data_IF_740082513192
#
_entry.id   IF_740082513192
#
_cell.length_a   1.000
_cell.length_b   1.000
_cell.length_c   1.000
_cell.angle_alpha   90.00
_cell.angle_beta   90.00
_cell.angle_gamma   90.00
#
_symmetry.space_group_name_H-M   'P 1'
#
loop_
_entity.id
_entity.type
_entity.pdbx_description
1 polymer ?
#
# COMPACT_ATOMS: atom_id res chain seq x y z
N UNK A 1 -16.99 -0.74 1.66
CA UNK A 1 -16.38 -1.54 2.26
C UNK A 1 -14.81 -2.29 2.73
N UNK A 2 -14.51 -2.66 1.63
CA UNK A 2 -13.26 -3.14 1.10
C UNK A 2 -12.18 -2.28 2.32
N UNK A 3 -12.08 -0.86 1.58
CA UNK A 3 -11.39 0.20 2.48
C UNK A 3 -11.21 -0.22 4.25
N UNK A 4 -12.96 -0.15 4.71
CA UNK A 4 -12.75 -0.16 6.07
C UNK A 4 -12.20 -1.16 6.69
N UNK A 5 -12.52 -2.54 6.02
CA UNK A 5 -11.68 -4.03 6.46
C UNK A 5 -10.08 -3.72 6.22
N UNK A 6 -9.72 -3.17 4.92
CA UNK A 6 -8.44 -3.18 4.75
C UNK A 6 -7.93 -1.96 5.67
N UNK A 7 -8.07 -1.19 5.84
CA UNK A 7 -7.81 -0.12 7.14
C UNK A 7 -7.48 -1.26 8.33
N UNK A 8 -8.70 -2.05 8.87
CA UNK A 8 -8.95 -2.04 9.63
C UNK A 8 -7.89 -3.70 10.77
N UNK A 9 -7.24 -4.24 9.12
CA UNK A 9 -6.30 -5.32 8.95
C UNK A 9 -4.65 -4.24 9.37
N UNK A 10 -4.65 -3.32 8.49
CA UNK A 10 -3.91 -2.67 8.24
C UNK A 10 -2.89 -1.68 9.45
N UNK A 11 -3.85 -1.12 10.25
CA UNK A 11 -3.35 0.10 10.90
C UNK A 11 -2.17 -0.60 12.27
N UNK A 12 -2.31 -2.11 12.67
CA UNK A 12 -1.83 -2.21 13.97
C UNK A 12 -0.56 -2.23 13.31
N UNK A 13 -0.19 -2.62 12.40
CA UNK A 13 1.24 -2.74 11.58
C UNK A 13 1.67 -1.46 11.65
N UNK A 14 1.19 -0.74 10.86
CA UNK A 14 1.56 0.94 10.83
C UNK A 14 1.87 1.48 12.12
N UNK A 15 1.03 0.87 13.39
CA UNK A 15 1.35 1.32 14.81
C UNK A 15 2.54 0.85 15.26
N UNK A 16 2.46 -0.59 15.27
CA UNK A 16 3.89 -0.91 15.35
C UNK A 16 5.32 -0.18 15.12
N UNK A 17 5.12 -0.21 13.88
CA UNK A 17 6.48 0.61 12.77
C UNK A 17 6.45 2.17 13.11
N UNK A 18 5.56 2.82 13.21
CA UNK A 18 5.51 4.21 13.98
C UNK A 18 5.90 4.44 15.46
N UNK A 19 5.75 3.18 16.39
CA UNK A 19 5.95 2.89 17.61
C UNK A 19 7.55 2.54 18.32
N UNK A 20 8.10 2.07 16.67
CA UNK A 20 9.69 1.86 17.28
C UNK A 20 10.46 2.96 16.51
N UNK A 21 9.83 3.68 15.38
CA UNK A 21 10.50 4.77 14.88
C UNK A 21 10.66 6.07 15.84
N UNK A 22 9.40 6.33 16.87
CA UNK A 22 9.08 7.62 17.36
C UNK A 22 10.38 6.87 17.97
N UNK A 23 10.75 6.09 18.49
CA UNK A 23 11.67 5.48 19.91
C UNK A 23 13.25 6.22 19.09
N UNK A 24 13.16 6.38 18.01
CA UNK A 24 14.45 7.07 17.22
C UNK A 24 14.95 8.47 17.35
N UNK A 25 13.54 9.23 17.73
CA UNK A 25 13.47 10.49 18.21
C UNK A 25 13.99 11.19 19.43
N UNK A 26 14.78 11.71 19.51
CA UNK A 26 15.35 12.18 20.75
C UNK A 26 14.75 12.97 22.12
N UNK A 27 14.48 12.72 22.95
CA UNK A 27 13.47 13.38 24.09
C UNK A 27 13.77 14.77 24.07
N UNK A 28 14.74 15.64 23.67
CA UNK A 28 15.32 16.27 24.28
C UNK A 28 14.68 17.58 23.06
N UNK A 29 14.54 17.29 21.76
CA UNK A 29 13.74 17.74 20.64
C UNK A 29 12.49 18.23 21.31
N UNK A 30 11.82 17.85 21.90
CA UNK A 30 10.12 17.90 22.91
C UNK A 30 10.36 18.48 24.09
N UNK A 31 11.90 18.56 24.98
CA UNK A 31 12.06 19.68 26.21
C UNK A 31 12.10 20.61 25.30
N UNK A 32 13.03 20.79 24.47
CA UNK A 32 12.96 22.64 23.76
C UNK A 32 12.10 22.88 23.03
N UNK A 33 11.54 21.91 22.34
CA UNK A 33 10.06 22.60 21.66
C UNK A 33 9.07 23.17 22.76
N UNK A 34 8.72 22.63 24.18
CA UNK A 34 8.18 23.35 25.48
C UNK A 34 8.37 24.59 26.11
N UNK A 35 9.82 24.62 25.94
CA UNK A 35 10.24 25.69 26.34
C UNK A 35 10.04 26.78 25.40
N UNK A 36 9.90 26.43 24.36
CA UNK A 36 9.56 27.62 23.29
C UNK A 36 7.79 27.75 23.12
N UNK A 37 7.40 27.31 23.97
CA UNK A 37 5.81 27.21 24.18
C UNK A 37 4.90 26.43 23.17
N UNK A 38 5.27 25.66 22.41
CA UNK A 38 4.84 24.37 21.27
C UNK A 38 4.02 23.77 22.16
N UNK A 39 2.66 23.88 21.63
CA UNK A 39 1.60 22.83 22.20
C UNK A 39 1.70 21.44 20.91
N UNK A 40 1.20 20.48 21.72
CA UNK A 40 1.01 19.13 21.09
C UNK A 40 0.95 18.83 19.54
N UNK A 41 -0.27 19.80 18.93
CA UNK A 41 -0.26 19.66 17.69
C UNK A 41 0.46 19.97 16.83
N UNK A 42 1.12 21.41 17.51
CA UNK A 42 2.80 21.73 17.03
C UNK A 42 3.85 20.95 16.94
N UNK A 43 3.89 20.11 18.29
CA UNK A 43 5.40 19.28 18.11
C UNK A 43 4.68 18.15 16.98
N UNK A 44 3.74 17.41 16.96
CA UNK A 44 3.32 16.56 16.16
C UNK A 44 3.70 17.29 14.44
N UNK A 45 2.59 18.15 13.95
CA UNK A 45 3.53 18.75 12.50
C UNK A 45 4.73 19.12 12.18
N UNK A 46 5.07 19.57 13.55
CA UNK A 46 7.04 20.71 13.02
C UNK A 46 7.88 19.65 13.60
N UNK A 47 8.11 18.45 14.29
CA UNK A 47 8.78 17.81 14.83
C UNK A 47 8.84 16.30 14.60
N UNK A 48 7.59 15.86 14.98
CA UNK A 48 7.39 14.11 14.96
C UNK A 48 6.84 13.89 13.48
N UNK A 49 6.04 14.57 13.04
CA UNK A 49 5.71 14.24 11.10
C UNK A 49 6.98 14.22 10.42
N UNK A 50 7.59 15.23 10.66
CA UNK A 50 9.05 15.54 9.63
C UNK A 50 10.31 14.61 9.79
N UNK A 51 10.05 14.12 11.35
CA UNK A 51 11.02 13.49 11.60
C UNK A 51 10.91 11.86 10.67
N UNK A 52 9.72 11.46 11.40
CA UNK A 52 9.21 10.29 10.75
C UNK A 52 9.14 10.27 9.27
N UNK A 53 8.72 11.04 8.27
CA UNK A 53 7.95 10.30 7.22
C UNK A 53 9.66 10.09 6.30
N UNK A 54 10.92 10.51 6.65
CA UNK A 54 11.80 9.99 6.14
C UNK A 54 12.15 8.35 6.00
N UNK A 55 12.36 7.86 7.22
CA UNK A 55 12.09 6.36 7.74
C UNK A 55 10.53 5.45 7.08
N UNK A 56 9.29 6.32 7.32
CA UNK A 56 8.56 6.15 7.21
C UNK A 56 8.61 5.84 5.23
N UNK A 57 8.61 6.81 4.43
CA UNK A 57 8.48 6.92 3.01
C UNK A 57 8.59 5.45 2.16
N UNK A 58 9.63 4.99 2.21
CA UNK A 58 10.17 3.20 1.71
C UNK A 58 9.11 2.19 2.46
N UNK A 59 8.72 2.30 3.82
CA UNK A 59 7.62 1.65 3.96
C UNK A 59 6.00 1.61 3.88
N UNK A 60 6.31 3.03 3.29
CA UNK A 60 4.97 3.13 2.89
C UNK A 60 4.69 2.88 1.48
N UNK A 61 5.75 3.13 0.86
CA UNK A 61 6.16 2.20 -0.76
C UNK A 61 5.61 1.07 -0.68
N UNK A 62 6.45 0.13 0.37
CA UNK A 62 6.29 -1.24 0.47
C UNK A 62 4.96 -1.73 0.79
N UNK A 63 4.34 -1.32 1.75
CA UNK A 63 2.82 -1.31 2.02
C UNK A 63 2.04 -0.98 1.08
N UNK A 64 2.23 -0.27 0.01
CA UNK A 64 1.40 0.24 -1.71
C UNK A 64 1.44 -0.94 -2.11
N UNK A 65 2.84 -1.39 -2.40
CA UNK A 65 3.24 -2.36 -3.69
C UNK A 65 2.05 -3.74 -3.09
N UNK A 66 2.59 -3.84 -1.86
CA UNK A 66 1.73 -5.01 -1.42
C UNK A 66 0.06 -4.96 -1.37
N UNK A 67 -0.48 -3.69 -0.84
CA UNK A 67 -1.93 -3.42 -1.81
C UNK A 67 -2.30 -3.11 -2.87
N UNK A 68 -1.50 -3.10 -3.81
CA UNK A 68 -1.98 -3.22 -5.24
C UNK A 68 -2.03 -4.56 -5.38
N UNK A 69 -1.77 -5.75 -4.76
CA UNK A 69 -1.66 -7.06 -5.02
C UNK A 69 -2.24 -7.79 -4.27
N UNK A 70 -3.33 -7.26 -3.21
CA UNK A 70 -3.89 -7.66 -2.51
C UNK A 70 -5.20 -8.67 -2.61
N UNK A 71 -4.49 -9.66 -3.76
CA UNK A 71 -5.69 -10.80 -3.98
C UNK A 71 -6.62 -11.17 -2.54
N UNK A 72 -6.32 -11.94 -1.18
CA UNK A 72 -6.74 -12.32 -0.49
C UNK A 72 -7.80 -11.60 -0.05
N UNK A 73 -7.78 -10.58 -0.24
CA UNK A 73 -8.62 -9.41 0.49
C UNK A 73 -9.84 -9.50 -0.32
N UNK A 74 -9.87 -9.23 -1.69
CA UNK A 74 -10.92 -9.07 -2.54
C UNK A 74 -11.22 -10.26 -2.92
N UNK A 75 -10.86 -11.15 -3.23
CA UNK A 75 -11.56 -12.84 -3.36
C UNK A 75 -12.18 -13.25 -2.44
N UNK A 76 -12.13 -13.01 -1.13
CA UNK A 76 -12.72 -13.67 0.13
C UNK A 76 -13.31 -12.97 0.53
N UNK A 77 -13.50 -10.65 0.78
CA UNK A 77 -14.60 -10.18 1.23
C UNK A 77 -15.80 -10.17 -0.04
N UNK A 78 -15.52 -9.63 -1.45
CA UNK A 78 -16.47 -9.25 -2.11
C UNK A 78 -16.12 -10.20 -3.27
N UNK A 79 -15.57 -11.09 -3.53
CA UNK A 79 -15.69 -11.94 -4.55
C UNK A 79 -14.88 -11.27 -6.08
N UNK A 80 -14.35 -10.05 -6.03
CA UNK A 80 -14.39 -9.25 -7.36
C UNK A 80 -15.99 -8.05 -7.28
N UNK A 81 -16.99 -8.61 -6.72
CA UNK A 81 -18.54 -8.02 -6.91
C UNK A 81 -18.21 -6.47 -6.43
N UNK A 82 -19.38 -5.82 -7.28
CA UNK A 82 -20.48 -6.29 -8.05
C UNK A 82 -19.90 -6.78 -9.19
N UNK A 83 -20.72 -7.06 -9.98
CA UNK A 83 -20.14 -7.66 -11.77
C UNK A 83 -20.54 -6.63 -12.52
N UNK A 84 -19.41 -6.61 -13.36
CA UNK A 84 -19.26 -5.40 -14.39
C UNK A 84 -19.88 -6.16 -15.83
N UNK A 85 -21.20 -5.68 -15.96
CA UNK A 85 -22.36 -6.05 -17.16
C UNK A 85 -21.36 -5.25 -18.63
N UNK A 86 -21.16 -6.02 -19.21
CA UNK A 86 -21.15 -6.11 -20.64
C UNK A 86 -19.55 -6.13 -20.58
N UNK A 87 -18.80 -6.74 -19.91
CA UNK A 87 -17.57 -6.86 -20.18
C UNK A 87 -17.60 -8.35 -21.08
N UNK A 88 -16.55 -8.41 -22.45
CA UNK A 88 -16.18 -9.90 -22.75
C UNK A 88 -15.56 -11.03 -21.79
N UNK A 89 -14.50 -10.79 -21.13
CA UNK A 89 -14.29 -11.26 -19.95
C UNK A 89 -15.02 -10.99 -18.55
N UNK A 90 -15.16 -12.04 -17.78
CA UNK A 90 -15.91 -11.49 -16.16
C UNK A 90 -14.58 -10.54 -15.11
N UNK A 91 -15.19 -9.36 -14.94
CA UNK A 91 -14.51 -8.64 -14.11
C UNK A 91 -15.51 -7.96 -13.31
N UNK A 92 -15.29 -7.86 -11.79
CA UNK A 92 -16.16 -6.91 -11.31
C UNK A 92 -15.73 -5.66 -10.81
N UNK A 93 -16.28 -4.37 -10.07
CA UNK A 93 -15.71 -3.28 -9.72
C UNK A 93 -14.99 -2.96 -8.84
N UNK A 94 -14.91 -4.30 -7.68
CA UNK A 94 -13.50 -4.13 -6.67
C UNK A 94 -12.66 -4.97 -7.20
N UNK A 95 -12.74 -5.92 -8.28
CA UNK A 95 -11.37 -6.84 -8.89
C UNK A 95 -10.28 -5.87 -9.16
N UNK A 96 -8.96 -6.32 -8.12
CA UNK A 96 -7.77 -5.63 -8.86
C UNK A 96 -7.17 -6.64 -9.45
N UNK A 97 -6.11 -5.58 -10.47
CA UNK A 97 -5.74 -6.29 -11.44
C UNK A 97 -4.92 -7.48 -11.15
N UNK A 98 -5.12 -8.24 -9.67
CA UNK A 98 -4.52 -9.50 -10.11
C UNK A 98 -5.79 -10.42 -9.43
N UNK A 99 -6.65 -9.96 -9.12
CA UNK A 99 -7.73 -10.93 -8.86
C UNK A 99 -8.57 -11.04 -10.18
N UNK A 100 -8.95 -10.00 -10.96
CA UNK A 100 -9.16 -10.03 -12.68
C UNK A 100 -7.74 -11.06 -13.21
N UNK A 101 -6.58 -11.51 -13.04
CA UNK A 101 -5.73 -12.29 -13.26
C UNK A 101 -6.27 -13.70 -13.09
N UNK A 102 -6.47 -13.40 -11.81
CA UNK A 102 -6.52 -14.59 -11.49
C UNK A 102 -7.82 -15.47 -12.03
N UNK A 103 -8.63 -14.43 -12.11
CA UNK A 103 -10.09 -14.96 -12.71
C UNK A 103 -10.20 -15.00 -14.09
N UNK A 104 -9.27 -15.15 -15.11
CA UNK A 104 -9.04 -15.26 -16.62
C UNK A 104 -8.20 -16.69 -16.34
N UNK A 105 -7.03 -16.45 -15.49
CA UNK A 105 -7.06 -18.04 -15.72
C UNK A 105 -7.46 -18.98 -15.43
N UNK A 106 -8.27 -19.13 -14.44
CA UNK A 106 -8.76 -20.18 -13.51
C UNK A 106 -10.04 -20.13 -13.55
N UNK A 107 -11.00 -18.84 -13.80
CA UNK A 107 -12.78 -19.23 -13.30
C UNK A 107 -13.31 -18.83 -14.89
N UNK A 108 -12.43 -18.36 -16.03
CA UNK A 108 -13.40 -18.37 -17.18
C UNK A 108 -14.03 -19.71 -18.08
N UNK A 109 -15.17 -19.71 -17.85
CA UNK A 109 -16.03 -20.48 -18.39
C UNK A 109 -15.98 -21.21 -20.31
N UNK A 110 -14.42 -19.96 -20.91
CA UNK A 110 -13.92 -20.83 -22.18
C UNK A 110 -12.75 -21.29 -22.18
N UNK A 111 -11.66 -21.80 -20.47
CA UNK A 111 -10.95 -22.45 -20.60
C UNK A 111 -9.44 -21.92 -19.44
N UNK A 112 -9.02 -22.56 -18.75
CA UNK A 112 -8.02 -21.68 -17.86
C UNK A 112 -6.85 -21.62 -18.94
N UNK A 113 -6.68 -20.25 -19.54
CA UNK A 113 -5.92 -19.32 -19.90
C UNK A 113 -4.28 -19.13 -19.60
N UNK A 114 -3.97 -20.66 -19.01
CA UNK A 114 -2.45 -19.50 -18.36
C UNK A 114 -0.96 -19.09 -18.70
N UNK A 115 -1.67 -18.85 -20.16
CA UNK A 115 -0.25 -18.47 -21.04
C UNK A 115 -0.67 -16.59 -20.90
N UNK A 116 -2.24 -16.32 -20.75
CA UNK A 116 -2.78 -15.05 -20.75
C UNK A 116 -2.34 -14.50 -19.83
N UNK A 117 -2.50 -15.45 -18.49
CA UNK A 117 -2.24 -14.95 -17.15
C UNK A 117 -0.88 -14.18 -16.69
N UNK A 118 -0.16 -15.13 -17.43
CA UNK A 118 1.19 -15.16 -16.96
C UNK A 118 1.70 -14.10 -17.53
N UNK A 119 1.46 -13.37 -18.60
CA UNK A 119 1.57 -12.70 -19.58
C UNK A 119 1.16 -11.34 -18.77
N UNK A 120 0.17 -10.96 -18.43
CA UNK A 120 -0.69 -10.32 -17.29
C UNK A 120 0.30 -9.53 -16.26
N UNK A 121 0.40 -11.28 -15.45
CA UNK A 121 1.15 -11.24 -14.41
C UNK A 121 2.69 -10.37 -14.35
N UNK A 122 3.21 -10.29 -15.34
CA UNK A 122 4.44 -9.98 -16.35
C UNK A 122 4.40 -8.17 -16.15
N UNK A 123 3.19 -7.93 -16.83
CA UNK A 123 2.86 -6.69 -16.66
C UNK A 123 2.37 -6.09 -15.25
N UNK A 124 2.00 -6.20 -14.85
CA UNK A 124 1.79 -6.14 -13.02
C UNK A 124 3.08 -5.81 -12.09
N UNK A 125 3.73 -7.00 -12.87
CA UNK A 125 5.47 -7.24 -12.13
C UNK A 125 6.05 -5.72 -12.60
N UNK A 126 6.37 -5.70 -13.82
CA UNK A 126 6.73 -4.48 -14.84
C UNK A 126 6.55 -2.73 -14.08
N UNK A 127 4.89 -2.96 -13.94
CA UNK A 127 4.63 -1.83 -13.32
C UNK A 127 4.47 -1.61 -12.16
N UNK A 128 4.58 -2.40 -10.95
CA UNK A 128 4.64 -2.44 -9.51
C UNK A 128 5.90 -2.33 -9.60
N UNK A 129 7.26 -2.69 -10.63
CA UNK A 129 8.92 -2.50 -10.10
C UNK A 129 8.91 -1.42 -10.31
N UNK A 130 8.38 -0.65 -12.07
CA UNK A 130 8.96 0.31 -12.06
C UNK A 130 8.48 1.02 -10.61
N UNK A 131 6.94 1.36 -10.32
CA UNK A 131 6.76 2.25 -9.92
C UNK A 131 7.63 2.13 -8.21
N UNK A 132 8.39 1.03 -7.72
CA UNK A 132 8.91 0.76 -6.59
C UNK A 132 10.38 1.16 -7.14
N UNK A 133 10.93 1.58 -8.05
CA UNK A 133 12.26 2.11 -8.10
C UNK A 133 12.48 3.47 -8.79
N UNK A 134 11.57 4.00 -9.13
CA UNK A 134 11.32 5.23 -9.30
C UNK A 134 10.76 5.95 -7.97
N UNK A 135 10.02 5.49 -6.69
CA UNK A 135 10.00 5.67 -5.33
C UNK A 135 11.24 5.62 -4.56
N UNK A 136 12.02 4.23 -4.56
CA UNK A 136 13.72 3.82 -4.36
C UNK A 136 14.25 5.39 -4.39
N UNK A 137 14.62 5.66 -6.10
CA UNK A 137 15.45 6.81 -6.38
C UNK A 137 15.10 8.23 -5.78
N UNK A 138 13.89 8.11 -5.88
CA UNK A 138 12.85 9.67 -5.14
C UNK A 138 13.54 9.73 -4.23
N UNK A 139 13.35 8.37 -2.81
CA UNK A 139 13.45 8.44 -1.60
C UNK A 139 15.14 8.93 -1.46
N UNK A 140 15.85 8.03 -2.45
CA UNK A 140 17.56 8.20 -2.35
C UNK A 140 17.87 9.26 -2.32
N UNK A 141 17.29 10.16 -3.23
CA UNK A 141 17.81 11.93 -4.20
C UNK A 141 17.67 12.90 -2.69
N UNK A 142 16.88 12.14 -1.48
CA UNK A 142 16.68 13.25 -0.55
C UNK A 142 17.54 12.76 0.28
N UNK A 143 18.64 12.25 1.10
CA UNK A 143 19.66 11.79 1.64
C UNK A 143 21.22 12.54 1.67
N UNK A 144 20.90 13.66 0.33
CA UNK A 144 22.16 14.47 0.82
C UNK A 144 21.46 15.92 0.60
#
# INVERSE_FOLDING_TARGET
>A
MVIIVNTWLGYPYMMILCMGLLKAIPDDLYEASAMDGAGPFQNFFKITLPLLIKPLTPLMIASFAFNFNNFVLIQLLTNGGPDRLGTTTPAGYTDLLVSYTYRIAFEGGGGQDFGLAAAIATLIFLLVGALAIVNLKATRMKFD
#
